data_IF_796462943247
#
_entry.id   IF_796462943247
#
_cell.length_a   1.000
_cell.length_b   1.000
_cell.length_c   1.000
_cell.angle_alpha   90.00
_cell.angle_beta   90.00
_cell.angle_gamma   90.00
#
_symmetry.space_group_name_H-M   'P 1'
#
loop_
_entity.id
_entity.type
_entity.pdbx_description
1 polymer ?
#
# COMPACT_ATOMS: atom_id res chain seq x y z
N UNK A 1 -2.98 -55.27 -29.23
CA UNK A 1 -2.72 -53.94 -29.12
C UNK A 1 -3.02 -53.45 -28.37
N UNK A 2 -2.34 -52.70 -27.66
CA UNK A 2 -2.70 -52.15 -26.27
C UNK A 2 -3.36 -50.88 -26.16
N UNK A 3 -4.18 -49.91 -25.97
CA UNK A 3 -4.03 -48.43 -25.82
C UNK A 3 -5.00 -48.42 -24.63
N UNK A 4 -4.09 -48.18 -23.34
CA UNK A 4 -3.98 -47.27 -22.95
C UNK A 4 -5.22 -46.32 -21.90
N UNK A 5 -4.85 -46.69 -20.54
CA UNK A 5 -5.20 -45.76 -19.86
C UNK A 5 -5.04 -44.03 -19.63
N UNK A 6 -6.54 -43.90 -19.40
CA UNK A 6 -6.88 -42.55 -18.59
C UNK A 6 -7.37 -42.48 -17.68
N UNK A 7 -7.49 -42.38 -16.53
CA UNK A 7 -8.48 -42.55 -15.07
C UNK A 7 -8.39 -40.41 -14.56
N UNK A 8 -8.60 -39.47 -15.08
CA UNK A 8 -8.05 -38.50 -14.74
C UNK A 8 -9.13 -37.58 -14.45
N UNK A 9 -10.35 -38.08 -14.09
CA UNK A 9 -11.73 -36.94 -13.61
C UNK A 9 -12.13 -37.56 -12.15
N UNK A 10 -11.43 -37.72 -11.50
CA UNK A 10 -11.55 -37.66 -9.96
C UNK A 10 -10.52 -36.59 -9.22
N UNK A 11 -11.17 -35.44 -8.27
CA UNK A 11 -11.17 -35.17 -7.34
C UNK A 11 -10.17 -33.82 -7.47
N UNK A 12 -10.65 -32.32 -7.87
CA UNK A 12 -10.55 -31.41 -7.51
C UNK A 12 -11.33 -30.28 -7.09
N UNK A 13 -12.76 -30.58 -6.20
CA UNK A 13 -12.80 -28.85 -5.40
C UNK A 13 -13.34 -29.71 -4.00
N UNK A 14 -12.34 -29.75 -2.95
CA UNK A 14 -12.93 -29.53 -1.71
C UNK A 14 -10.97 -29.36 -0.82
N UNK A 15 -10.06 -28.59 -1.69
CA UNK A 15 -8.74 -28.63 -0.51
C UNK A 15 -9.53 -27.57 0.17
N UNK A 16 -9.39 -27.76 1.78
CA UNK A 16 -9.60 -26.73 2.78
C UNK A 16 -8.33 -25.57 2.48
N UNK A 17 -8.98 -24.32 1.88
CA UNK A 17 -8.19 -23.13 1.48
C UNK A 17 -7.20 -23.28 3.06
N UNK A 18 -6.12 -23.28 3.03
CA UNK A 18 -4.89 -23.30 4.25
C UNK A 18 -4.60 -21.99 4.41
N UNK A 19 -5.12 -20.67 3.61
CA UNK A 19 -5.23 -19.70 3.57
C UNK A 19 -6.43 -19.33 4.24
N UNK A 20 -6.96 -19.72 4.92
CA UNK A 20 -8.36 -19.08 5.60
C UNK A 20 -7.99 -18.60 6.83
N UNK A 21 -7.57 -17.51 7.83
CA UNK A 21 -7.21 -17.13 8.61
C UNK A 21 -8.10 -18.25 9.84
N UNK A 22 -7.92 -17.44 11.13
CA UNK A 22 -8.44 -18.30 12.34
C UNK A 22 -10.07 -17.68 12.21
N UNK A 23 -9.93 -16.26 12.21
CA UNK A 23 -10.78 -15.42 12.53
C UNK A 23 -12.29 -15.68 11.49
N UNK A 24 -11.68 -15.72 9.91
CA UNK A 24 -12.58 -16.43 9.28
C UNK A 24 -13.26 -18.01 9.10
N UNK A 25 -12.74 -18.74 9.62
CA UNK A 25 -13.07 -20.10 10.37
C UNK A 25 -14.19 -20.10 11.46
N UNK A 26 -13.47 -19.31 12.04
CA UNK A 26 -14.47 -18.99 13.15
C UNK A 26 -16.13 -18.16 13.14
N UNK A 27 -16.30 -17.23 12.61
CA UNK A 27 -16.81 -16.22 11.90
C UNK A 27 -17.80 -17.49 11.20
N UNK A 28 -17.44 -18.32 10.00
CA UNK A 28 -17.90 -19.48 9.40
C UNK A 28 -18.70 -20.57 10.06
N UNK A 29 -17.84 -21.14 11.06
CA UNK A 29 -18.52 -21.77 12.37
C UNK A 29 -19.98 -20.81 12.84
N UNK A 30 -19.37 -19.78 13.60
CA UNK A 30 -20.57 -19.55 13.96
C UNK A 30 -21.97 -19.14 13.52
N UNK A 31 -21.43 -18.60 12.11
CA UNK A 31 -23.09 -18.52 10.91
C UNK A 31 -23.25 -19.94 10.81
N UNK A 32 -22.59 -21.37 10.61
CA UNK A 32 -23.44 -22.20 10.14
C UNK A 32 -24.05 -22.65 11.25
N UNK A 33 -23.14 -22.85 12.33
CA UNK A 33 -24.11 -22.98 14.30
C UNK A 33 -25.44 -22.19 14.60
N UNK A 34 -25.42 -21.00 13.80
CA UNK A 34 -27.03 -20.28 14.24
C UNK A 34 -27.68 -20.02 13.20
N UNK A 35 -27.33 -20.72 11.96
CA UNK A 35 -28.60 -21.09 11.08
C UNK A 35 -28.73 -22.62 11.11
N UNK A 36 -27.93 -23.33 11.68
CA UNK A 36 -28.53 -25.01 12.04
C UNK A 36 -29.85 -24.68 13.14
N UNK A 37 -29.66 -24.47 14.46
CA UNK A 37 -30.02 -23.77 15.17
C UNK A 37 -31.22 -23.26 15.06
N UNK A 38 -31.17 -21.95 13.96
CA UNK A 38 -32.73 -21.54 13.76
C UNK A 38 -33.49 -22.68 12.63
N UNK A 39 -32.75 -23.21 11.74
CA UNK A 39 -33.49 -24.52 11.43
C UNK A 39 -33.66 -26.02 11.48
N UNK A 40 -33.69 -25.93 12.55
CA UNK A 40 -34.33 -27.72 13.29
C UNK A 40 -35.89 -27.19 13.51
N UNK A 41 -36.49 -28.49 12.23
CA UNK A 41 -38.04 -28.51 12.24
C UNK A 41 -38.35 -28.59 13.58
N UNK A 42 -39.61 -28.37 14.06
CA UNK A 42 -40.46 -29.04 15.45
C UNK A 42 -41.02 -30.58 14.45
N UNK A 43 -41.19 -31.40 14.93
CA UNK A 43 -41.68 -32.80 15.25
C UNK A 43 -42.64 -32.50 14.26
N UNK A 44 -43.54 -33.00 13.13
CA UNK A 44 -44.92 -33.14 12.62
C UNK A 44 -46.02 -32.89 13.42
N UNK A 45 -45.36 -33.66 14.15
CA UNK A 45 -46.92 -33.43 15.85
C UNK A 45 -46.55 -32.43 16.08
N UNK A 46 -45.53 -31.71 17.08
CA UNK A 46 -45.64 -30.25 17.15
C UNK A 46 -46.24 -29.33 16.44
N UNK A 47 -45.57 -29.34 15.11
CA UNK A 47 -46.29 -28.48 14.65
C UNK A 47 -47.41 -28.35 14.10
N UNK A 48 -47.73 -29.39 14.01
CA UNK A 48 -49.79 -29.69 13.45
C UNK A 48 -50.36 -29.29 15.02
N UNK A 49 -50.02 -29.08 16.14
CA UNK A 49 -50.42 -28.61 17.73
C UNK A 49 -50.73 -27.08 17.29
N UNK A 50 -50.22 -26.69 16.62
CA UNK A 50 -50.24 -24.96 15.98
C UNK A 50 -51.23 -24.89 15.54
N UNK A 51 -51.84 -25.70 15.27
CA UNK A 51 -53.14 -26.03 13.85
C UNK A 51 -54.47 -26.81 14.68
N UNK A 52 -54.88 -26.70 15.43
CA UNK A 52 -55.77 -27.31 16.00
C UNK A 52 -57.50 -27.38 15.21
N UNK A 53 -57.76 -26.62 14.21
CA UNK A 53 -58.76 -26.39 13.73
C UNK A 53 -58.74 -27.03 11.92
N UNK A 54 -57.39 -27.35 11.92
CA UNK A 54 -56.73 -27.98 10.55
C UNK A 54 -57.50 -29.72 10.57
N UNK A 55 -58.06 -29.57 8.83
CA UNK A 55 -58.04 -31.05 8.57
C UNK A 55 -57.02 -31.83 8.71
N UNK A 56 -57.35 -33.38 9.73
CA UNK A 56 -56.72 -34.10 9.66
C UNK A 56 -55.82 -34.53 7.63
N UNK A 57 -56.30 -34.13 6.63
CA UNK A 57 -56.42 -34.68 5.51
C UNK A 57 -55.27 -33.58 4.80
N UNK A 58 -54.52 -32.62 5.89
CA UNK A 58 -54.19 -31.37 5.38
C UNK A 58 -52.34 -31.14 6.44
N UNK A 59 -52.46 -32.30 6.92
CA UNK A 59 -51.76 -32.20 8.08
C UNK A 59 -50.27 -32.36 7.46
N UNK A 60 -50.24 -33.75 6.60
CA UNK A 60 -48.85 -33.98 6.37
C UNK A 60 -48.28 -33.04 5.28
N UNK A 61 -48.76 -32.89 3.96
CA UNK A 61 -48.60 -31.12 3.26
C UNK A 61 -48.27 -30.49 3.23
N UNK A 62 -49.08 -29.66 4.55
CA UNK A 62 -48.87 -28.69 5.27
C UNK A 62 -47.31 -28.71 5.92
N UNK A 63 -46.91 -29.58 6.57
CA UNK A 63 -45.95 -29.83 7.21
C UNK A 63 -44.71 -30.07 5.91
N UNK A 64 -44.99 -31.09 5.02
CA UNK A 64 -43.78 -31.32 3.97
C UNK A 64 -43.60 -29.78 3.37
N UNK A 65 -44.67 -28.90 3.22
CA UNK A 65 -44.43 -27.34 2.59
C UNK A 65 -43.54 -26.79 3.72
N UNK A 66 -44.04 -26.98 5.34
CA UNK A 66 -43.02 -25.96 5.84
C UNK A 66 -41.59 -26.32 5.98
N UNK A 67 -41.72 -27.50 6.11
CA UNK A 67 -40.28 -28.24 6.20
C UNK A 67 -39.30 -27.82 4.86
N UNK A 68 -39.66 -28.11 3.81
CA UNK A 68 -39.56 -27.05 2.21
C UNK A 68 -39.34 -25.93 2.45
N UNK A 69 -40.21 -25.19 2.92
CA UNK A 69 -39.69 -23.54 3.00
C UNK A 69 -38.82 -23.39 4.45
N UNK A 70 -38.43 -24.48 5.05
CA UNK A 70 -37.45 -24.10 5.83
C UNK A 70 -35.73 -24.38 5.92
N UNK A 71 -35.66 -25.36 4.51
CA UNK A 71 -34.77 -25.79 4.03
C UNK A 71 -34.39 -24.88 2.71
N UNK A 72 -35.35 -24.30 1.66
CA UNK A 72 -34.94 -23.54 1.32
C UNK A 72 -34.64 -21.79 1.74
N UNK A 73 -35.33 -21.56 2.98
CA UNK A 73 -34.44 -20.43 3.71
C UNK A 73 -33.02 -21.05 4.25
N UNK A 74 -32.91 -21.82 4.53
CA UNK A 74 -31.21 -22.16 5.30
C UNK A 74 -30.43 -22.31 3.78
N UNK A 75 -30.56 -23.26 3.00
CA UNK A 75 -30.08 -22.59 1.42
C UNK A 75 -29.52 -21.14 1.17
N UNK A 76 -30.96 -20.35 0.98
CA UNK A 76 -30.67 -19.04 0.74
C UNK A 76 -29.39 -18.11 1.49
N UNK A 77 -29.85 -18.51 2.84
CA UNK A 77 -29.21 -18.07 3.82
C UNK A 77 -27.54 -17.93 3.48
N UNK A 78 -27.21 -19.46 3.58
CA UNK A 78 -25.91 -19.91 3.15
C UNK A 78 -24.94 -19.18 1.66
N UNK A 79 -26.31 -18.89 0.87
CA UNK A 79 -25.92 -18.33 -0.31
C UNK A 79 -25.79 -17.01 -0.17
N UNK A 80 -26.57 -16.10 0.63
CA UNK A 80 -26.45 -14.88 0.70
C UNK A 80 -25.43 -14.37 1.80
N UNK A 81 -24.92 -15.24 3.00
CA UNK A 81 -23.66 -15.18 3.55
C UNK A 81 -22.64 -15.24 2.92
N UNK A 82 -22.35 -16.04 1.52
CA UNK A 82 -21.03 -16.57 0.78
C UNK A 82 -21.04 -15.00 -0.11
N UNK A 83 -22.48 -13.83 -0.89
CA UNK A 83 -22.36 -13.04 -1.40
C UNK A 83 -22.18 -12.15 -0.62
N UNK A 84 -22.14 -12.06 0.19
CA UNK A 84 -22.04 -10.56 1.53
C UNK A 84 -20.41 -10.64 1.81
N UNK A 85 -19.79 -12.06 2.02
CA UNK A 85 -18.58 -12.02 2.18
C UNK A 85 -17.79 -12.12 1.08
N UNK A 86 -17.71 -12.34 0.09
CA UNK A 86 -17.51 -11.30 -1.17
C UNK A 86 -17.84 -10.20 -1.66
N UNK A 87 -18.57 -9.83 -1.87
CA UNK A 87 -18.83 -8.22 -1.45
C UNK A 87 -18.23 -7.13 -0.72
N UNK A 88 -18.29 -7.79 0.67
CA UNK A 88 -17.77 -6.47 1.45
C UNK A 88 -15.96 -7.10 1.53
N UNK A 89 -15.25 -8.04 1.12
CA UNK A 89 -14.04 -8.32 1.06
C UNK A 89 -14.07 -9.16 2.47
N UNK A 90 -14.87 -9.59 3.36
CA UNK A 90 -14.86 -10.20 4.40
C UNK A 90 -13.48 -10.59 5.01
N UNK A 91 -13.19 -11.84 4.31
CA UNK A 91 -12.27 -12.93 4.17
C UNK A 91 -10.60 -12.15 3.88
N UNK A 92 -10.59 -10.91 3.35
CA UNK A 92 -9.16 -10.10 3.33
C UNK A 92 -9.11 -9.08 4.33
N UNK A 93 -10.56 -8.93 4.72
CA UNK A 93 -10.37 -7.56 5.93
C UNK A 93 -9.49 -8.71 7.14
N UNK A 94 -10.97 -10.00 7.15
CA UNK A 94 -9.93 -10.79 8.80
C UNK A 94 -9.11 -11.00 8.43
N UNK A 95 -7.97 -11.40 7.16
CA UNK A 95 -6.89 -12.10 6.97
C UNK A 95 -5.72 -11.15 7.69
N UNK A 96 -6.03 -10.05 7.43
CA UNK A 96 -5.32 -8.45 7.46
C UNK A 96 -5.38 -8.20 9.05
N UNK A 97 -6.37 -8.48 9.97
CA UNK A 97 -6.37 -8.26 11.53
C UNK A 97 -5.12 -9.60 11.98
N UNK A 98 -5.93 -10.66 11.35
CA UNK A 98 -5.14 -11.98 12.07
C UNK A 98 -3.30 -11.98 11.10
N UNK A 99 -2.79 -11.33 10.39
CA UNK A 99 -1.83 -10.90 10.39
C UNK A 99 -1.45 -9.90 11.01
N UNK A 100 -1.86 -8.66 11.39
CA UNK A 100 -1.37 -7.50 12.39
C UNK A 100 -1.48 -7.96 13.53
N UNK A 101 -2.21 -9.33 14.14
CA UNK A 101 -2.28 -9.69 15.31
C UNK A 101 -1.11 -10.63 15.65
N UNK A 102 -0.96 -11.14 14.67
CA UNK A 102 0.57 -12.20 14.41
C UNK A 102 2.05 -11.12 15.01
N UNK A 103 2.11 -10.09 14.16
CA UNK A 103 3.08 -8.92 13.87
C UNK A 103 3.00 -8.77 16.09
N UNK A 104 2.03 -8.66 16.47
CA UNK A 104 1.81 -7.55 17.81
C UNK A 104 1.96 -9.25 18.76
N UNK A 105 2.13 -10.48 18.34
CA UNK A 105 2.43 -11.14 19.27
C UNK A 105 0.92 -12.02 19.70
N UNK A 106 -0.41 -11.11 19.76
CA UNK A 106 -1.62 -12.01 19.99
C UNK A 106 -1.91 -12.80 19.04
N UNK A 107 -2.09 -14.56 19.32
CA UNK A 107 -1.87 -15.48 18.82
C UNK A 107 -3.08 -16.15 19.00
N UNK A 108 -4.18 -16.00 19.70
CA UNK A 108 -5.26 -16.40 20.65
C UNK A 108 -6.25 -15.36 19.99
N UNK A 109 -7.83 -16.11 19.87
CA UNK A 109 -8.68 -15.05 19.95
C UNK A 109 -9.31 -15.12 21.28
N UNK A 110 -9.19 -15.83 22.12
CA UNK A 110 -9.77 -15.34 23.48
C UNK A 110 -9.53 -14.26 23.65
N UNK A 111 -11.10 -13.62 24.36
CA UNK A 111 -10.85 -11.91 24.55
C UNK A 111 -10.37 -11.90 25.61
N UNK A 112 -10.73 -13.00 26.89
CA UNK A 112 -10.27 -12.70 28.33
C UNK A 112 -8.69 -12.96 28.03
N UNK A 113 -7.99 -13.52 27.35
CA UNK A 113 -6.61 -13.69 27.53
C UNK A 113 -6.02 -12.69 26.57
N UNK A 114 -6.62 -11.71 25.65
CA UNK A 114 -6.31 -10.87 24.82
C UNK A 114 -6.87 -9.60 25.89
N UNK A 115 -7.48 -9.15 26.69
CA UNK A 115 -8.17 -8.58 27.63
C UNK A 115 -7.04 -7.68 28.53
N UNK A 116 -6.18 -8.68 28.88
CA UNK A 116 -4.70 -8.30 29.80
C UNK A 116 -4.11 -7.97 29.19
N UNK A 117 -3.86 -8.23 27.61
CA UNK A 117 -2.60 -8.13 27.20
C UNK A 117 -2.61 -6.47 25.93
N UNK A 118 -3.86 -6.48 25.73
CA UNK A 118 -4.26 -5.01 24.94
C UNK A 118 -4.38 -3.95 26.15
N UNK A 119 -3.27 -3.57 26.58
CA UNK A 119 -2.92 -2.07 27.39
C UNK A 119 -4.18 -1.07 26.16
N UNK A 120 -4.87 -0.61 26.93
CA UNK A 120 -5.25 0.76 26.16
C UNK A 120 -4.78 1.27 26.50
N UNK A 121 -4.09 2.22 25.28
CA UNK A 121 -3.10 3.17 25.50
C UNK A 121 -3.02 4.76 26.27
N UNK A 122 -4.62 4.54 27.55
CA UNK A 122 -5.11 5.72 27.70
C UNK A 122 -4.72 6.90 26.63
N UNK A 123 -4.45 6.82 25.39
CA UNK A 123 -4.32 7.55 24.50
C UNK A 123 -6.11 7.61 23.47
N UNK A 124 -6.58 8.68 24.01
CA UNK A 124 -7.65 9.02 22.76
C UNK A 124 -7.60 9.18 21.27
N UNK A 125 -8.45 8.62 20.29
CA UNK A 125 -8.36 8.42 19.08
C UNK A 125 -7.59 9.60 18.36
N UNK A 126 -8.06 10.84 19.30
CA UNK A 126 -7.75 12.33 18.55
C UNK A 126 -6.19 12.52 18.91
N UNK A 127 -5.90 12.00 19.83
CA UNK A 127 -4.21 12.16 20.48
C UNK A 127 -3.54 10.96 19.30
N UNK A 128 -4.07 9.46 19.67
CA UNK A 128 -3.20 8.71 18.13
C UNK A 128 -3.08 9.40 16.75
N UNK A 129 -3.87 10.21 16.39
CA UNK A 129 -3.99 10.94 14.96
C UNK A 129 -3.48 11.65 15.11
N UNK A 130 -3.52 12.98 16.06
CA UNK A 130 -2.24 13.86 16.27
C UNK A 130 -0.81 13.54 16.04
N UNK A 131 -0.56 12.15 16.74
CA UNK A 131 0.65 11.38 17.15
C UNK A 131 1.41 11.69 15.82
N UNK A 132 0.28 10.31 14.85
CA UNK A 132 0.44 9.87 13.58
C UNK A 132 0.74 10.68 12.86
N UNK A 133 0.13 12.32 12.85
CA UNK A 133 0.06 13.23 11.91
C UNK A 133 1.76 14.19 12.30
N UNK A 134 2.10 14.03 13.30
CA UNK A 134 2.86 14.51 13.62
C UNK A 134 4.36 13.85 13.06
N UNK A 135 4.34 12.48 13.43
CA UNK A 135 5.31 11.97 13.14
C UNK A 135 5.43 11.72 11.67
N UNK A 136 4.64 11.56 10.98
CA UNK A 136 4.65 12.02 9.56
C UNK A 136 5.08 13.63 8.90
N UNK A 137 4.81 14.29 9.88
CA UNK A 137 5.42 15.38 9.13
C UNK A 137 6.92 15.66 9.62
N UNK A 138 7.51 14.80 11.01
CA UNK A 138 8.76 14.72 11.05
C UNK A 138 9.61 14.34 9.85
N UNK A 139 9.16 13.15 9.58
CA UNK A 139 9.91 12.31 8.25
C UNK A 139 9.62 13.12 7.31
N UNK A 140 8.76 13.84 6.75
CA UNK A 140 8.91 14.70 5.76
C UNK A 140 9.65 16.07 6.10
N UNK A 141 9.82 16.38 6.71
CA UNK A 141 10.82 17.71 7.54
C UNK A 141 12.51 17.17 7.32
N UNK A 142 12.67 16.19 8.00
CA UNK A 142 13.81 15.92 7.51
C UNK A 142 14.31 15.04 6.22
N UNK A 143 13.42 14.66 5.50
CA UNK A 143 13.78 14.67 4.19
C UNK A 143 14.16 15.88 3.16
N UNK A 144 13.12 16.76 3.54
CA UNK A 144 13.29 18.37 3.46
C UNK A 144 14.21 18.69 3.45
N UNK A 145 15.05 18.63 4.71
CA UNK A 145 16.15 19.37 5.40
C UNK A 145 17.77 18.64 4.31
N UNK A 146 17.43 17.29 4.32
CA UNK A 146 18.76 16.65 3.42
C UNK A 146 18.79 17.27 2.02
N UNK A 147 17.42 17.57 1.01
CA UNK A 147 16.87 17.99 0.24
C UNK A 147 17.73 19.52 0.21
N UNK A 148 17.80 20.52 1.27
CA UNK A 148 17.94 21.98 1.11
C UNK A 148 19.12 21.62 1.08
N UNK A 149 20.06 20.44 2.36
CA UNK A 149 21.78 21.11 2.73
C UNK A 149 22.22 20.35 1.22
N UNK A 150 21.74 19.39 0.71
CA UNK A 150 22.38 19.48 -0.68
C UNK A 150 22.48 20.11 -1.57
N UNK A 151 20.97 20.69 -2.14
CA UNK A 151 20.83 22.27 -2.89
C UNK A 151 21.85 23.12 -2.38
N UNK A 152 21.92 23.28 -1.13
CA UNK A 152 23.13 24.46 -0.49
C UNK A 152 24.53 24.35 -1.16
N UNK A 153 25.06 23.05 -0.69
CA UNK A 153 26.21 22.54 -0.88
C UNK A 153 26.07 22.61 -2.83
N UNK A 154 25.58 22.52 -3.12
CA UNK A 154 25.79 22.36 -4.97
C UNK A 154 25.77 23.95 -5.34
N UNK A 155 24.89 24.96 -4.88
CA UNK A 155 24.47 26.31 -5.05
C UNK A 155 25.76 26.81 -4.32
N UNK A 156 26.90 26.32 -3.01
CA UNK A 156 27.90 27.42 -2.67
C UNK A 156 29.08 26.63 -3.93
N UNK A 157 29.29 25.04 -4.50
CA UNK A 157 30.12 24.70 -5.70
C UNK A 157 30.31 25.55 -6.50
N UNK A 158 28.76 25.93 -7.21
CA UNK A 158 28.61 26.73 -8.49
C UNK A 158 28.66 27.98 -8.47
N UNK A 159 28.68 28.71 -6.96
CA UNK A 159 29.53 30.19 -7.01
C UNK A 159 30.42 29.88 -6.56
N UNK A 160 31.77 29.18 -6.10
CA UNK A 160 33.08 29.06 -5.85
C UNK A 160 33.60 28.58 -7.59
N UNK A 161 33.04 28.04 -8.54
CA UNK A 161 33.33 27.80 -9.79
C UNK A 161 32.94 29.07 -10.60
N UNK A 162 31.96 29.62 -10.21
CA UNK A 162 31.81 31.34 -10.75
C UNK A 162 32.81 32.34 -10.60
N UNK A 163 33.43 32.50 -8.88
CA UNK A 163 34.63 33.23 -9.03
C UNK A 163 35.51 32.92 -9.57
N UNK A 164 35.63 31.74 -9.26
CA UNK A 164 37.04 31.57 -10.27
C UNK A 164 37.29 31.71 -11.75
N UNK A 165 36.11 30.98 -12.58
CA UNK A 165 36.22 31.85 -13.52
C UNK A 165 35.93 33.56 -13.66
N UNK A 166 35.54 34.29 -12.69
CA UNK A 166 35.54 35.51 -12.89
C UNK A 166 37.35 35.98 -12.89
N UNK A 167 37.75 35.67 -11.99
CA UNK A 167 38.90 35.55 -11.31
C UNK A 167 39.97 35.35 -12.68
N UNK A 168 39.93 34.00 -13.82
CA UNK A 168 40.31 33.91 -15.00
C UNK A 168 40.14 34.90 -15.40
N UNK A 169 39.04 35.29 -16.02
CA UNK A 169 38.64 36.48 -16.84
C UNK A 169 39.22 37.76 -16.92
N UNK A 170 39.32 37.79 -15.18
CA UNK A 170 40.21 38.89 -14.62
C UNK A 170 41.68 39.16 -14.99
N UNK A 171 42.22 37.92 -14.25
CA UNK A 171 43.89 37.77 -15.35
C UNK A 171 44.13 37.74 -16.56
N UNK A 172 42.93 37.36 -17.40
CA UNK A 172 43.81 36.95 -18.65
C UNK A 172 43.25 38.33 -19.50
N UNK A 173 41.95 39.24 -18.84
CA UNK A 173 42.27 40.66 -19.31
C UNK A 173 43.33 41.84 -18.88
N UNK A 174 43.31 41.73 -17.87
CA UNK A 174 44.93 42.06 -17.21
C UNK A 174 45.95 41.73 -18.10
N UNK A 175 46.29 40.67 -18.44
CA UNK A 175 47.48 40.19 -19.49
C UNK A 175 47.51 40.60 -20.50
N UNK A 176 45.98 40.95 -21.46
CA UNK A 176 45.53 41.77 -22.46
C UNK A 176 46.02 42.77 -22.92
N UNK A 177 45.32 43.54 -21.64
CA UNK A 177 45.94 45.38 -21.51
C UNK A 177 47.68 45.48 -21.24
N UNK A 178 48.43 44.26 -20.71
CA UNK A 178 50.10 44.77 -20.30
C UNK A 178 50.60 43.79 -21.80
N UNK A 179 49.94 42.92 -22.58
CA UNK A 179 50.09 42.66 -24.09
C UNK A 179 50.40 43.30 -25.17
N UNK A 180 49.15 44.49 -25.06
CA UNK A 180 48.82 45.59 -25.86
C UNK A 180 49.49 46.78 -25.45
N UNK A 181 50.25 47.19 -24.15
CA UNK A 181 51.27 48.08 -23.73
C UNK A 181 52.49 47.94 -24.67
N UNK A 182 53.16 46.47 -24.50
CA UNK A 182 54.22 45.93 -25.08
C UNK A 182 54.34 46.00 -26.59
N UNK A 183 53.23 45.27 -27.59
CA UNK A 183 52.56 45.81 -28.65
C UNK A 183 53.29 47.38 -29.25
N UNK A 184 52.17 48.19 -28.22
CA UNK A 184 52.42 49.22 -28.64
C UNK A 184 53.62 50.07 -28.45
N UNK A 185 54.79 49.37 -27.60
CA UNK A 185 55.75 49.72 -27.56
C UNK A 185 57.06 49.29 -28.96
N UNK A 186 56.53 48.02 -28.88
CA UNK A 186 57.39 47.45 -29.89
C UNK A 186 56.94 47.95 -31.46
N UNK A 187 55.57 48.32 -31.59
CA UNK A 187 55.29 48.79 -33.03
C UNK A 187 56.26 50.37 -33.00
N UNK A 188 55.69 51.15 -31.89
CA UNK A 188 56.67 52.68 -31.85
C UNK A 188 58.42 52.52 -31.70
N UNK A 189 58.73 51.26 -31.61
CA UNK A 189 60.15 50.78 -31.89
C UNK A 189 60.76 50.69 -33.27
N UNK A 190 59.50 49.95 -34.18
CA UNK A 190 59.66 49.56 -35.24
C UNK A 190 59.43 50.46 -36.29
N UNK A 191 58.78 51.47 -35.60
CA UNK A 191 58.05 52.37 -36.73
C UNK A 191 59.21 53.55 -36.11
N UNK A 192 59.77 54.28 -35.28
CA UNK A 192 60.91 54.02 -35.52
C UNK A 192 62.59 53.88 -36.01
N UNK A 193 62.72 52.89 -36.53
CA UNK A 193 63.63 52.09 -37.05
C UNK A 193 63.53 52.32 -38.19
N UNK A 194 62.00 52.23 -38.72
CA UNK A 194 61.75 52.38 -40.37
C UNK A 194 61.98 53.58 -40.57
N UNK A 195 61.39 54.69 -39.70
CA UNK A 195 62.08 56.38 -39.99
C UNK A 195 63.53 56.49 -40.06
N UNK A 196 64.80 55.91 -39.64
CA UNK A 196 65.82 55.80 -39.25
C UNK A 196 66.14 55.11 -40.83
N UNK A 197 65.85 54.56 -42.42
CA UNK A 197 65.74 53.88 -43.15
C UNK A 197 66.44 54.99 -43.88
N UNK A 198 67.57 55.32 -44.05
CA UNK A 198 68.20 55.87 -45.33
C UNK A 198 67.45 56.42 -46.86
N UNK A 199 66.91 57.47 -46.97
CA UNK A 199 66.22 57.53 -48.23
C UNK A 199 67.29 57.37 -49.51
N UNK A 200 66.33 57.11 -50.27
CA UNK A 200 67.23 56.39 -51.69
C UNK A 200 67.92 57.96 -52.01
N UNK A 201 69.23 58.02 -52.59
CA UNK A 201 70.12 59.08 -53.01
C UNK A 201 69.04 59.39 -54.44
N UNK A 202 68.31 60.98 -54.86
CA UNK A 202 67.77 61.11 -56.23
C UNK A 202 68.76 61.27 -56.88
N UNK A 203 69.25 60.50 -57.76
CA UNK A 203 69.68 60.42 -59.16
C UNK A 203 69.22 61.52 -60.13
#
# INVERSE_FOLDING_TARGET
MTATTTPDDAMEDARPSRDRGARVAELRASFESALRACAEPPTAQEFIRAFPGLNPAHHAALYDAYAEALRSVGRHAEEEFEAICEEESVEARLNAIDALCAERGVMDLDVASNAARVAYSGKSPDEVARNTRAEAKRKEAETLREEAAALEMAAQETIAALEAKREAVRAAATGLKTGTQGGDVVQDASTRWAARAPQPLKS
#
